data_IF_076151901187
#
_entry.id   IF_076151901187
#
_cell.length_a   1.000
_cell.length_b   1.000
_cell.length_c   1.000
_cell.angle_alpha   90.00
_cell.angle_beta   90.00
_cell.angle_gamma   90.00
#
_symmetry.space_group_name_H-M   'P 1'
#
loop_
_entity.id
_entity.type
_entity.pdbx_description
1 polymer ?
#
# COMPACT_ATOMS: atom_id res chain seq x y z
N UNK A 1 -1.34 -25.08 6.93
CA UNK A 1 -0.94 -23.85 8.02
C UNK A 1 0.60 -23.54 7.62
N UNK A 2 0.75 -22.65 7.31
CA UNK A 2 2.80 -22.17 7.45
C UNK A 2 3.02 -22.05 8.61
N UNK A 3 4.44 -22.32 8.93
CA UNK A 3 4.41 -21.93 10.33
C UNK A 3 4.94 -20.36 10.25
N UNK A 4 4.46 -19.86 11.14
CA UNK A 4 4.76 -18.81 11.73
C UNK A 4 6.54 -18.38 12.18
N UNK A 5 7.58 -17.65 11.64
CA UNK A 5 8.94 -17.15 11.99
C UNK A 5 8.92 -16.49 12.77
N UNK A 6 9.58 -16.77 13.97
CA UNK A 6 10.08 -16.20 15.20
C UNK A 6 11.45 -15.32 15.29
N UNK A 7 11.20 -13.94 15.58
CA UNK A 7 12.39 -13.37 15.31
C UNK A 7 12.36 -12.50 16.74
N UNK A 8 13.51 -12.36 17.54
CA UNK A 8 14.14 -11.30 18.10
C UNK A 8 14.66 -10.30 18.07
N UNK A 9 14.37 -8.96 18.25
CA UNK A 9 14.72 -7.64 17.73
C UNK A 9 15.04 -6.59 18.67
N UNK A 10 16.33 -6.14 18.84
CA UNK A 10 16.65 -5.20 19.59
C UNK A 10 16.49 -4.00 18.93
N UNK A 11 16.15 -2.57 19.92
CA UNK A 11 15.36 -1.40 19.72
C UNK A 11 16.14 -0.64 20.29
N UNK A 12 15.49 0.71 20.43
CA UNK A 12 15.88 1.64 21.17
C UNK A 12 14.18 1.63 22.18
N UNK A 13 14.64 2.11 23.28
CA UNK A 13 13.70 2.38 24.54
C UNK A 13 12.30 3.54 23.74
N UNK A 14 13.33 4.58 22.89
CA UNK A 14 12.45 5.28 22.38
C UNK A 14 11.01 4.68 21.26
N UNK A 15 11.44 3.64 20.40
CA UNK A 15 10.77 2.90 19.62
C UNK A 15 10.13 1.94 20.31
N UNK A 16 10.30 1.36 21.17
CA UNK A 16 9.49 0.62 22.13
C UNK A 16 8.26 1.09 22.94
N UNK A 17 8.61 2.43 22.82
CA UNK A 17 7.52 3.22 23.73
C UNK A 17 6.56 3.43 22.48
N UNK A 18 7.20 3.91 21.17
CA UNK A 18 5.99 3.86 20.33
C UNK A 18 5.35 3.19 19.78
N UNK A 19 5.77 1.85 19.44
CA UNK A 19 5.28 0.69 20.22
C UNK A 19 4.41 0.21 20.99
N UNK A 20 4.44 0.56 22.22
CA UNK A 20 3.56 0.38 23.13
C UNK A 20 2.53 0.76 23.29
N UNK A 21 2.52 2.75 22.68
CA UNK A 21 1.46 3.58 22.53
C UNK A 21 0.44 3.19 21.14
N UNK A 22 0.62 2.68 20.17
CA UNK A 22 0.25 2.37 19.32
C UNK A 22 -0.33 1.23 19.79
N UNK A 23 -0.15 0.22 20.22
CA UNK A 23 -0.42 -1.17 20.61
C UNK A 23 -1.61 -0.97 22.07
N UNK A 24 -1.70 0.49 22.66
CA UNK A 24 -2.25 0.74 23.58
C UNK A 24 -3.67 1.10 22.65
N UNK A 25 -3.37 2.06 21.99
CA UNK A 25 -4.54 2.88 21.00
C UNK A 25 -5.44 1.86 20.30
N UNK A 26 -4.74 1.05 19.70
CA UNK A 26 -5.37 -0.05 19.06
C UNK A 26 -5.97 -1.36 19.44
N UNK A 27 -5.63 -1.65 20.45
CA UNK A 27 -6.33 -2.68 21.47
C UNK A 27 -5.14 -4.13 20.47
N UNK A 28 -4.16 -3.91 20.53
CA UNK A 28 -3.50 -5.02 19.06
C UNK A 28 -2.01 -5.48 20.16
N UNK A 29 -1.63 -6.76 19.83
CA UNK A 29 -0.29 -6.67 20.05
C UNK A 29 1.01 -6.29 19.85
N UNK A 30 2.21 -6.35 19.96
CA UNK A 30 3.33 -5.70 20.17
C UNK A 30 3.67 -6.38 18.66
N UNK A 31 3.95 -7.71 18.25
CA UNK A 31 4.21 -8.58 17.20
C UNK A 31 2.99 -7.95 15.58
N UNK A 32 1.61 -7.74 16.22
CA UNK A 32 1.05 -7.38 15.35
C UNK A 32 1.20 -5.34 14.43
N UNK A 33 1.71 -4.54 15.60
CA UNK A 33 2.21 -3.27 15.39
C UNK A 33 3.49 -3.49 14.30
N UNK A 34 4.19 -4.64 15.13
CA UNK A 34 5.69 -4.46 14.21
C UNK A 34 4.93 -5.25 12.55
N UNK A 35 4.62 -6.37 12.39
CA UNK A 35 4.05 -6.80 11.46
C UNK A 35 3.19 -6.05 9.96
N UNK A 36 2.27 -4.58 10.82
CA UNK A 36 1.09 -3.80 10.26
C UNK A 36 2.51 -3.07 9.54
N UNK A 37 3.52 -2.18 10.71
CA UNK A 37 4.60 -1.54 10.14
C UNK A 37 5.34 -2.31 8.83
N UNK A 38 5.97 -3.47 9.00
CA UNK A 38 6.44 -4.40 7.65
C UNK A 38 5.57 -4.12 6.51
N UNK A 39 4.24 -4.42 6.43
CA UNK A 39 3.43 -4.74 5.61
C UNK A 39 3.43 -2.64 4.33
N UNK A 40 2.95 -1.92 5.85
CA UNK A 40 3.28 -0.63 5.22
C UNK A 40 4.26 -0.41 4.69
N UNK A 41 5.40 -0.78 5.35
CA UNK A 41 6.57 -0.53 3.98
C UNK A 41 6.95 -0.82 2.76
N UNK A 42 6.51 -2.35 2.74
CA UNK A 42 6.23 -3.04 1.42
C UNK A 42 5.61 -2.42 0.60
N UNK A 43 4.61 -2.01 1.27
CA UNK A 43 3.61 -1.74 0.07
C UNK A 43 3.97 0.31 -0.50
N UNK A 44 4.39 0.96 0.80
CA UNK A 44 4.68 1.91 0.15
C UNK A 44 5.78 1.74 -0.74
N UNK A 45 6.71 0.98 -0.88
CA UNK A 45 8.31 0.55 -2.07
C UNK A 45 7.67 0.27 -2.98
N UNK A 46 6.49 -0.36 -3.13
CA UNK A 46 6.23 -1.36 -4.28
C UNK A 46 5.19 -0.06 -5.12
N UNK A 47 4.20 0.36 -4.22
CA UNK A 47 3.99 1.81 -4.76
C UNK A 47 4.70 2.91 -5.46
N UNK A 48 5.76 3.09 -4.77
CA UNK A 48 6.88 4.31 -5.04
C UNK A 48 7.30 3.43 -6.55
N UNK A 49 7.59 2.63 -6.73
CA UNK A 49 7.74 2.10 -7.76
C UNK A 49 6.87 1.53 -8.95
N UNK A 50 6.01 1.21 -8.58
CA UNK A 50 4.98 1.51 -9.57
C UNK A 50 4.78 3.04 -9.96
N UNK A 51 4.66 4.16 -9.62
CA UNK A 51 4.74 5.65 -9.42
C UNK A 51 5.76 6.31 -10.67
N UNK A 52 6.78 5.55 -10.26
CA UNK A 52 8.20 5.48 -10.95
C UNK A 52 8.47 5.23 -12.53
N UNK A 53 7.71 4.15 -12.82
CA UNK A 53 7.54 3.08 -13.79
C UNK A 53 6.25 4.05 -15.11
N UNK A 54 5.23 4.51 -14.26
CA UNK A 54 4.04 5.37 -14.76
C UNK A 54 4.87 6.66 -15.17
N UNK A 55 5.57 7.86 -14.18
CA UNK A 55 6.33 9.03 -14.63
C UNK A 55 7.36 8.57 -15.75
N UNK A 56 8.09 7.54 -15.82
CA UNK A 56 9.39 7.33 -16.69
C UNK A 56 8.77 7.07 -18.41
N UNK A 57 7.58 5.64 -18.30
CA UNK A 57 6.24 5.49 -19.42
C UNK A 57 5.85 6.49 -19.66
N UNK A 58 5.66 7.55 -18.68
CA UNK A 58 4.79 9.06 -19.54
C UNK A 58 5.56 9.90 -19.91
N UNK A 59 6.87 10.25 -19.61
CA UNK A 59 7.78 11.24 -20.25
C UNK A 59 8.43 10.50 -21.54
N UNK A 60 8.69 9.49 -21.47
CA UNK A 60 9.11 8.91 -23.00
C UNK A 60 7.17 8.97 -23.85
N UNK A 61 6.63 8.20 -23.41
CA UNK A 61 5.14 8.26 -24.64
C UNK A 61 4.13 8.94 -24.04
N UNK A 62 3.77 10.19 -23.75
CA UNK A 62 2.90 11.13 -22.99
C UNK A 62 1.14 10.62 -23.49
N UNK A 63 0.71 10.06 -22.65
CA UNK A 63 -0.89 9.93 -23.24
C UNK A 63 -1.20 10.76 -24.08
N UNK A 64 -2.21 10.74 -25.13
CA UNK A 64 -3.00 11.11 -26.00
C UNK A 64 -3.77 11.50 -25.64
N UNK A 65 -4.47 12.39 -25.82
CA UNK A 65 -6.09 12.88 -25.41
C UNK A 65 -7.53 11.83 -25.97
N UNK A 66 -7.16 11.52 -27.40
CA UNK A 66 -7.22 10.55 -27.79
C UNK A 66 -8.25 9.21 -26.84
N UNK A 67 -6.36 8.82 -26.42
CA UNK A 67 -6.58 7.72 -25.88
C UNK A 67 -6.86 7.84 -24.38
N UNK A 68 -6.99 8.83 -23.72
CA UNK A 68 -7.38 9.17 -22.32
C UNK A 68 -8.88 9.34 -22.70
N UNK A 69 -9.10 10.02 -23.80
CA UNK A 69 -11.00 9.99 -24.24
C UNK A 69 -11.87 8.29 -24.34
N UNK A 70 -10.72 7.60 -24.59
CA UNK A 70 -11.01 6.46 -24.87
C UNK A 70 -11.26 5.17 -23.79
N UNK A 71 -10.27 5.40 -23.34
CA UNK A 71 -9.79 4.56 -21.86
C UNK A 71 -11.24 4.94 -20.70
N UNK A 72 -11.73 6.67 -20.51
CA UNK A 72 -13.10 7.25 -19.92
C UNK A 72 -14.29 6.36 -20.35
N UNK A 73 -14.48 6.08 -21.94
CA UNK A 73 -15.51 5.48 -22.28
C UNK A 73 -15.88 4.51 -21.55
N UNK A 74 -14.72 3.68 -21.77
CA UNK A 74 -14.36 1.75 -21.62
C UNK A 74 -14.61 2.02 -20.14
N UNK A 75 -14.54 2.99 -19.76
CA UNK A 75 -14.10 2.74 -17.68
C UNK A 75 -15.95 3.29 -17.58
N UNK A 76 -16.82 3.77 -17.92
CA UNK A 76 -17.95 4.08 -17.75
C UNK A 76 -18.67 3.43 -18.30
N UNK A 77 -18.76 2.26 -19.54
CA UNK A 77 -19.65 1.35 -19.66
C UNK A 77 -19.09 0.56 -19.22
N UNK A 78 -17.84 0.14 -18.45
CA UNK A 78 -17.90 -1.34 -17.80
C UNK A 78 -18.49 -1.00 -15.98
N UNK A 79 -18.37 0.25 -15.74
CA UNK A 79 -19.03 0.36 -14.53
C UNK A 79 -20.08 0.70 -14.53
N UNK A 80 -21.01 0.78 -15.22
CA UNK A 80 -22.50 1.61 -15.49
C UNK A 80 -23.43 0.14 -15.40
N UNK A 81 -22.70 -0.68 -15.45
CA UNK A 81 -23.78 -1.75 -15.11
C UNK A 81 -23.61 -2.19 -13.20
N UNK A 82 -23.01 -1.94 -12.54
CA UNK A 82 -22.65 -2.15 -11.49
C UNK A 82 -23.62 -1.37 -10.58
N UNK A 83 -24.89 -1.74 -9.88
CA UNK A 83 -25.64 -1.32 -8.99
C UNK A 83 -25.21 -1.29 -7.66
N UNK A 84 -25.02 0.06 -7.21
CA UNK A 84 -24.00 0.55 -5.70
C UNK A 84 -25.72 0.38 -5.12
N UNK A 85 -25.18 -0.52 -4.48
CA UNK A 85 -25.69 -1.20 -2.74
C UNK A 85 -24.85 -0.36 -1.96
#
# INVERSE_FOLDING_TARGET
>A
MSRAVKVAISMSNEDFKVIEAIKKQNGITRSDVVVKAVRLLRDKAEKEKMIRAYEDGYRRYPERLIEVKAMEKASIEALSDEVWE
#
